data_IF_156857500945
#
_entry.id   IF_156857500945
#
_cell.length_a   1.000
_cell.length_b   1.000
_cell.length_c   1.000
_cell.angle_alpha   90.00
_cell.angle_beta   90.00
_cell.angle_gamma   90.00
#
_symmetry.space_group_name_H-M   'P 1'
#
loop_
_entity.id
_entity.type
_entity.pdbx_description
1 polymer ?
#
# COMPACT_ATOMS: atom_id res chain seq x y z
N UNK A 1 -4.65 15.71 -15.78
CA UNK A 1 -5.46 16.56 -14.93
C UNK A 1 -4.47 16.29 -14.30
N UNK A 2 -3.74 17.41 -13.10
CA UNK A 2 -2.89 17.02 -11.84
C UNK A 2 -3.58 18.02 -11.09
N UNK A 3 -3.91 16.79 -10.20
CA UNK A 3 -4.61 17.20 -8.64
C UNK A 3 -3.85 17.62 -7.57
N UNK A 4 -4.15 18.65 -6.68
CA UNK A 4 -3.70 19.10 -5.24
C UNK A 4 -4.73 18.08 -4.47
N UNK A 5 -3.94 19.00 -3.38
CA UNK A 5 -5.08 18.53 -2.04
C UNK A 5 -5.67 19.35 -1.87
N UNK A 6 -6.05 20.44 -2.66
CA UNK A 6 -7.53 21.68 -2.31
C UNK A 6 -8.89 20.54 -2.21
N UNK A 7 -9.51 20.85 -1.39
CA UNK A 7 -10.76 20.04 -1.06
C UNK A 7 -11.74 19.67 -2.39
N UNK A 8 -11.51 20.81 -3.51
CA UNK A 8 -12.38 20.78 -4.94
C UNK A 8 -11.64 19.45 -5.65
N UNK A 9 -10.17 19.34 -5.41
CA UNK A 9 -9.17 18.15 -6.06
C UNK A 9 -9.34 16.96 -5.29
N UNK A 10 -9.11 16.93 -3.78
CA UNK A 10 -9.55 15.85 -3.16
C UNK A 10 -10.88 14.79 -3.76
N UNK A 11 -12.34 16.07 -3.61
CA UNK A 11 -13.08 15.25 -3.92
C UNK A 11 -13.07 14.66 -5.43
N UNK A 12 -12.41 15.66 -6.14
CA UNK A 12 -12.35 14.63 -7.49
C UNK A 12 -11.66 13.55 -7.88
N UNK A 13 -10.52 13.38 -6.80
CA UNK A 13 -9.89 12.50 -6.73
C UNK A 13 -10.42 11.07 -6.09
N UNK A 14 -11.30 11.57 -5.42
CA UNK A 14 -12.57 10.38 -4.96
C UNK A 14 -13.44 9.29 -5.83
N UNK A 15 -13.78 10.63 -6.48
CA UNK A 15 -14.86 10.57 -7.45
C UNK A 15 -13.97 9.17 -8.50
N UNK A 16 -13.33 9.85 -8.88
CA UNK A 16 -12.23 8.88 -9.98
C UNK A 16 -11.91 7.99 -9.59
N UNK A 17 -11.08 7.82 -7.42
CA UNK A 17 -11.19 6.19 -7.63
C UNK A 17 -12.77 5.26 -7.25
N UNK A 18 -13.80 6.11 -7.09
CA UNK A 18 -15.37 5.36 -7.09
C UNK A 18 -15.12 4.64 -8.28
N UNK A 19 -15.36 5.36 -9.52
CA UNK A 19 -15.22 5.15 -10.66
C UNK A 19 -14.40 3.83 -11.33
N UNK A 20 -13.01 4.11 -11.01
CA UNK A 20 -12.29 2.88 -10.70
C UNK A 20 -13.05 1.51 -10.08
N UNK A 21 -13.27 1.75 -8.95
CA UNK A 21 -13.59 0.70 -7.57
C UNK A 21 -14.74 -0.01 -8.59
N UNK A 22 -15.65 0.31 -9.21
CA UNK A 22 -16.48 -0.13 -9.72
C UNK A 22 -16.85 -0.80 -10.85
N UNK A 23 -15.59 -0.81 -11.57
CA UNK A 23 -15.17 -1.53 -12.53
C UNK A 23 -15.38 -3.20 -12.10
N UNK A 24 -15.68 -3.84 -13.08
CA UNK A 24 -15.63 -5.51 -13.21
C UNK A 24 -14.18 -5.81 -12.94
N UNK A 25 -14.48 -7.29 -12.06
CA UNK A 25 -13.52 -7.78 -11.58
C UNK A 25 -12.60 -8.35 -12.93
N UNK A 26 -11.32 -8.26 -12.91
CA UNK A 26 -10.20 -7.12 -11.70
C UNK A 26 -10.03 -6.34 -11.88
N UNK A 27 -10.85 -5.09 -12.87
CA UNK A 27 -10.25 -3.82 -12.41
C UNK A 27 -9.18 -3.35 -12.38
N UNK A 28 -8.94 -2.57 -11.68
CA UNK A 28 -7.84 -1.99 -11.65
C UNK A 28 -6.39 -2.87 -11.51
N UNK A 29 -6.45 -3.97 -10.71
CA UNK A 29 -5.77 -4.95 -10.69
C UNK A 29 -4.95 -5.99 -11.92
N UNK A 30 -5.33 -5.32 -12.96
CA UNK A 30 -5.56 -6.14 -15.01
C UNK A 30 -4.11 -4.81 -15.31
N UNK A 31 -4.13 -4.01 -14.80
CA UNK A 31 -3.36 -2.62 -14.92
C UNK A 31 -2.41 -2.60 -14.58
N UNK A 32 -2.38 -2.94 -13.16
CA UNK A 32 -1.15 -3.16 -12.11
C UNK A 32 -0.48 -4.72 -12.97
N UNK A 33 -1.07 -5.55 -13.09
CA UNK A 33 -0.30 -6.98 -13.47
C UNK A 33 0.53 -6.15 -14.83
N UNK A 34 -0.31 -5.90 -15.71
CA UNK A 34 0.30 -5.43 -17.20
C UNK A 34 1.29 -4.35 -17.16
N UNK A 35 1.72 -3.37 -15.70
CA UNK A 35 2.77 -2.76 -15.06
C UNK A 35 3.25 -3.50 -14.73
N UNK A 36 3.37 -4.50 -14.15
CA UNK A 36 4.74 -6.05 -13.40
C UNK A 36 5.29 -6.60 -14.62
N UNK A 37 4.33 -6.67 -15.65
CA UNK A 37 4.95 -7.61 -16.70
C UNK A 37 5.72 -6.49 -17.66
N UNK A 38 5.22 -5.27 -17.63
CA UNK A 38 6.23 -4.58 -18.38
C UNK A 38 7.67 -4.23 -17.99
N UNK A 39 7.41 -4.04 -16.78
CA UNK A 39 8.77 -4.00 -15.64
C UNK A 39 9.95 -5.08 -15.60
N UNK A 40 9.45 -6.09 -15.49
CA UNK A 40 10.07 -7.80 -14.95
C UNK A 40 10.52 -8.04 -17.06
N UNK A 41 9.56 -7.34 -18.03
CA UNK A 41 10.31 -7.73 -19.53
C UNK A 41 11.76 -6.30 -20.13
N UNK A 42 11.09 -5.32 -19.29
CA UNK A 42 12.15 -4.17 -19.48
C UNK A 42 13.72 -4.12 -18.18
N UNK A 43 13.35 -4.58 -17.40
CA UNK A 43 14.53 -4.59 -16.14
C UNK A 43 15.26 -5.88 -16.38
N UNK A 44 14.84 -6.94 -16.60
CA UNK A 44 15.32 -8.21 -16.66
C UNK A 44 15.14 -8.39 -14.74
N UNK A 45 14.88 -7.92 -13.84
CA UNK A 45 15.11 -8.74 -12.50
C UNK A 45 14.05 -8.81 -11.91
N UNK A 46 13.74 -8.70 -10.39
CA UNK A 46 12.84 -9.09 -9.57
C UNK A 46 11.82 -7.66 -9.26
N UNK A 47 10.84 -7.57 -9.13
CA UNK A 47 9.73 -6.57 -9.02
C UNK A 47 9.45 -6.61 -7.43
N UNK A 48 9.46 -5.43 -7.21
CA UNK A 48 8.46 -5.02 -6.13
C UNK A 48 7.34 -3.63 -5.90
N UNK A 49 6.70 -3.80 -5.26
CA UNK A 49 5.23 -2.63 -5.54
C UNK A 49 5.74 -2.15 -4.12
N UNK A 50 5.06 -0.82 -4.09
CA UNK A 50 4.96 0.18 -2.89
C UNK A 50 3.56 0.95 -3.43
N UNK A 51 2.98 1.13 -2.22
CA UNK A 51 1.45 2.23 -2.66
C UNK A 51 1.27 2.33 -1.15
N UNK A 52 0.47 3.75 -1.26
CA UNK A 52 -0.21 4.91 -0.51
C UNK A 52 -1.91 5.09 -0.34
N UNK A 53 -2.11 4.60 0.99
CA UNK A 53 -3.52 5.10 1.41
C UNK A 53 -4.15 4.04 0.25
N UNK A 54 -5.03 4.48 -0.75
CA UNK A 54 -5.67 3.64 -1.29
C UNK A 54 -4.65 2.36 -2.99
N UNK A 55 -3.70 3.12 -2.81
CA UNK A 55 -2.39 2.63 -3.67
C UNK A 55 -1.92 1.54 -2.28
N UNK A 56 -2.06 1.73 -0.91
CA UNK A 56 -1.67 0.67 -0.36
C UNK A 56 -2.34 -0.41 0.07
N UNK A 57 -3.32 -0.66 -0.37
CA UNK A 57 -4.91 -1.60 -0.29
C UNK A 57 -4.33 -2.43 -1.51
N UNK A 58 -4.00 -1.64 -3.39
CA UNK A 58 -3.90 -2.41 -4.21
C UNK A 58 -2.68 -3.16 -4.26
N UNK A 59 -1.68 -2.49 -3.40
CA UNK A 59 -0.38 -3.49 -2.82
C UNK A 59 -0.15 -4.41 -1.84
N UNK A 60 -1.40 -4.38 -1.00
CA UNK A 60 -1.84 -5.52 -0.76
C UNK A 60 -2.35 -6.76 -1.17
N UNK A 61 -3.52 -6.28 -2.36
CA UNK A 61 -3.93 -7.06 -3.12
C UNK A 61 -3.25 -7.81 -4.05
N UNK A 62 -2.65 -6.80 -4.78
CA UNK A 62 -1.16 -7.40 -5.51
C UNK A 62 -0.48 -7.95 -5.22
N UNK A 63 0.04 -8.35 -3.71
CA UNK A 63 0.74 -9.37 -3.24
C UNK A 63 0.26 -10.35 -2.99
N UNK A 64 -1.16 -10.23 -2.71
CA UNK A 64 -2.17 -11.88 -2.61
C UNK A 64 -2.38 -12.22 -4.01
N UNK A 65 -3.38 -11.90 -5.16
CA UNK A 65 -3.83 -12.11 -6.06
C UNK A 65 -2.74 -12.03 -7.37
N UNK A 66 -1.58 -11.32 -7.73
CA UNK A 66 -1.16 -11.04 -8.77
C UNK A 66 0.52 -11.98 -9.23
N UNK A 67 1.00 -12.14 -9.99
CA UNK A 67 2.41 -12.91 -10.68
C UNK A 67 3.44 -11.83 -11.02
N UNK A 68 4.97 -12.56 -10.57
CA UNK A 68 5.63 -11.60 -10.92
C UNK A 68 6.20 -10.58 -10.15
N UNK A 69 5.56 -10.68 -8.64
CA UNK A 69 6.20 -9.79 -7.79
C UNK A 69 7.09 -10.57 -6.96
N UNK A 70 8.08 -10.35 -6.21
CA UNK A 70 9.11 -10.32 -5.48
C UNK A 70 9.00 -9.55 -3.93
N UNK A 71 8.74 -8.78 -3.72
CA UNK A 71 8.26 -8.19 -2.62
C UNK A 71 6.87 -6.86 -2.66
N UNK A 72 6.56 -6.64 -1.27
CA UNK A 72 5.11 -5.57 -1.37
C UNK A 72 5.36 -4.59 -0.22
N UNK A 73 5.22 -3.21 -0.06
CA UNK A 73 5.52 -2.56 0.75
C UNK A 73 4.14 -1.69 0.72
N UNK A 74 3.15 -2.06 1.53
CA UNK A 74 1.79 -0.92 1.37
C UNK A 74 2.09 0.11 2.97
N UNK A 75 1.32 0.82 2.51
CA UNK A 75 1.73 2.47 3.31
C UNK A 75 0.19 2.78 3.97
N UNK A 76 0.07 2.58 5.08
CA UNK A 76 -1.96 2.77 5.35
C UNK A 76 -3.02 2.51 4.91
N UNK A 77 -2.80 1.33 3.95
CA UNK A 77 -3.77 0.89 3.41
C UNK A 77 -5.36 0.72 3.66
N UNK A 78 -6.20 1.91 3.22
CA UNK A 78 -7.63 2.00 3.84
C UNK A 78 -8.07 0.47 3.12
N UNK A 79 -8.96 -0.01 4.08
CA UNK A 79 -9.69 -1.02 3.80
C UNK A 79 -8.85 -2.53 4.31
N UNK A 80 -7.36 -2.18 4.00
CA UNK A 80 -6.57 -3.49 4.35
C UNK A 80 -7.13 -4.18 5.26
N UNK A 81 -7.48 -4.27 6.52
CA UNK A 81 -7.39 -4.29 7.84
C UNK A 81 -8.98 -4.80 7.92
N UNK A 82 -9.55 -5.16 7.08
CA UNK A 82 -11.21 -5.50 6.76
C UNK A 82 -10.90 -7.23 6.94
N UNK A 83 -11.65 -7.77 7.60
CA UNK A 83 -11.97 -9.22 7.59
C UNK A 83 -12.01 -10.14 6.24
N UNK A 84 -12.51 -9.11 5.62
CA UNK A 84 -12.33 -10.09 3.71
C UNK A 84 -10.90 -10.03 3.39
N UNK A 85 -9.97 -8.83 3.37
CA UNK A 85 -8.99 -8.67 2.67
C UNK A 85 -7.58 -9.27 4.01
N UNK A 86 -8.14 -9.36 5.75
CA UNK A 86 -7.02 -10.00 6.29
C UNK A 86 -7.19 -11.57 5.75
N UNK A 87 -7.82 -11.90 5.59
CA UNK A 87 -8.42 -13.72 5.46
C UNK A 87 -7.60 -13.95 4.17
N UNK A 88 -7.15 -13.14 3.21
CA UNK A 88 -6.06 -13.10 1.87
C UNK A 88 -4.72 -13.55 2.30
N UNK A 89 -4.07 -14.46 1.89
CA UNK A 89 -3.09 -14.91 1.86
C UNK A 89 -1.55 -13.93 0.75
N UNK A 90 -0.95 -13.31 1.48
CA UNK A 90 0.37 -13.05 0.84
C UNK A 90 0.95 -13.77 -0.37
N UNK A 91 1.47 -13.90 -1.37
CA UNK A 91 2.25 -14.90 -1.97
C UNK A 91 3.96 -14.20 -2.70
N UNK A 92 3.78 -13.20 -1.90
CA UNK A 92 5.24 -12.58 -1.27
C UNK A 92 5.58 -12.03 -0.35
N UNK A 93 7.40 -11.90 0.37
CA UNK A 93 7.20 -10.85 1.54
C UNK A 93 6.28 -9.64 1.70
N UNK A 94 5.75 -9.63 2.28
CA UNK A 94 5.18 -8.32 2.65
C UNK A 94 5.85 -7.19 3.87
N UNK A 95 5.78 -5.70 3.74
CA UNK A 95 6.58 -5.24 4.95
C UNK A 95 5.22 -3.70 4.88
N UNK A 96 4.14 -3.83 5.88
CA UNK A 96 3.27 -2.82 6.01
C UNK A 96 3.74 -2.16 6.68
N UNK A 97 3.14 -0.50 7.12
CA UNK A 97 3.25 0.90 7.47
C UNK A 97 1.95 1.04 7.73
N UNK A 98 1.50 1.05 8.78
CA UNK A 98 0.52 1.93 9.58
C UNK A 98 0.62 3.02 10.70
N UNK A 99 -0.34 4.12 10.34
CA UNK A 99 -0.43 5.12 11.64
C UNK A 99 -1.25 4.69 12.94
N UNK A 100 -0.47 5.44 13.60
CA UNK A 100 -1.14 5.34 15.23
C UNK A 100 -2.49 5.89 15.66
N UNK A 101 -2.59 7.42 15.00
CA UNK A 101 -3.32 7.81 15.26
C UNK A 101 -4.49 8.10 13.66
N UNK A 102 -4.80 7.25 12.79
CA UNK A 102 -5.39 7.10 11.66
C UNK A 102 -6.71 6.94 11.87
N UNK A 103 -7.63 7.78 11.28
CA UNK A 103 -9.16 7.74 11.66
C UNK A 103 -9.97 6.76 10.72
N UNK A 104 -8.99 6.19 10.00
CA UNK A 104 -9.84 5.19 8.89
C UNK A 104 -9.38 3.96 9.24
N UNK A 105 -8.31 3.60 9.83
CA UNK A 105 -7.53 2.32 10.30
C UNK A 105 -7.44 1.99 11.80
N UNK A 106 -8.24 1.81 12.61
CA UNK A 106 -8.03 1.01 14.02
C UNK A 106 -7.30 0.50 14.49
N UNK A 107 -6.12 0.76 15.38
CA UNK A 107 -5.18 0.02 16.02
C UNK A 107 -5.55 -1.58 16.21
N UNK A 108 -6.82 -1.30 16.38
CA UNK A 108 -7.54 -3.09 16.88
C UNK A 108 -7.61 -4.10 15.55
N UNK A 109 -7.80 -3.50 14.65
CA UNK A 109 -7.75 -3.61 12.97
C UNK A 109 -6.73 -3.88 12.50
N UNK A 110 -5.39 -3.47 12.93
CA UNK A 110 -4.32 -3.51 12.47
C UNK A 110 -3.17 -4.51 13.53
N UNK A 111 -3.83 -5.00 14.90
CA UNK A 111 -3.71 -5.86 15.57
C UNK A 111 -3.72 -6.95 14.74
N UNK A 112 -5.06 -7.15 15.20
CA UNK A 112 -5.80 -8.52 14.29
C UNK A 112 -5.29 -8.92 12.89
N UNK A 113 -5.05 -7.95 12.09
CA UNK A 113 -4.48 -8.04 10.74
C UNK A 113 -3.07 -8.74 10.89
N UNK A 114 -2.28 -8.03 11.74
CA UNK A 114 -0.68 -8.58 12.23
C UNK A 114 -1.18 -9.90 12.71
N UNK A 115 -1.75 -10.23 13.70
CA UNK A 115 -2.15 -11.57 13.92
C UNK A 115 -2.48 -12.91 13.05
N UNK A 116 -3.25 -12.43 11.88
CA UNK A 116 -3.40 -13.25 10.96
C UNK A 116 -2.86 -13.26 10.15
N UNK A 117 -1.42 -12.51 10.04
CA UNK A 117 -0.37 -12.04 8.95
C UNK A 117 1.41 -12.25 9.65
N UNK A 118 1.25 -13.22 10.39
CA UNK A 118 2.65 -13.33 11.30
C UNK A 118 4.02 -13.66 10.56
N UNK A 119 3.95 -13.83 9.22
CA UNK A 119 5.24 -13.83 8.29
C UNK A 119 5.44 -12.02 7.43
N UNK A 120 4.44 -11.44 7.92
CA UNK A 120 4.66 -10.12 7.49
C UNK A 120 5.18 -9.37 8.37
N UNK A 121 6.08 -8.32 7.54
CA UNK A 121 6.56 -7.10 8.51
C UNK A 121 5.80 -5.92 8.92
N UNK A 122 5.03 -5.98 10.11
CA UNK A 122 4.54 -4.73 10.38
C UNK A 122 4.54 -4.18 11.27
N UNK A 123 4.71 -2.42 11.07
CA UNK A 123 5.28 -1.39 11.42
C UNK A 123 4.02 -0.07 12.01
N UNK A 124 4.26 -0.03 12.84
CA UNK A 124 2.94 1.50 13.15
C UNK A 124 4.10 2.75 13.30
N UNK A 125 3.44 3.93 13.33
CA UNK A 125 4.26 4.71 13.78
C UNK A 125 2.96 5.90 14.59
N UNK A 126 4.01 6.98 15.36
CA UNK A 126 2.96 7.82 15.96
C UNK A 126 2.95 9.32 15.26
N UNK A 127 1.62 8.49 14.15
CA UNK A 127 1.29 9.59 12.77
C UNK A 127 -0.01 9.08 12.67
N UNK A 128 -0.67 10.25 11.97
CA UNK A 128 -1.81 10.49 11.22
C UNK A 128 -1.93 10.19 10.09
N UNK A 129 -3.28 9.14 9.24
CA UNK A 129 -2.82 8.66 7.49
C UNK A 129 -2.46 10.06 6.73
N UNK A 130 -1.47 9.15 6.03
CA UNK A 130 -0.88 10.04 4.61
C UNK A 130 0.89 10.69 5.75
N UNK A 131 1.14 9.78 7.10
CA UNK A 131 2.28 10.58 7.41
C UNK A 131 3.81 10.89 6.20
N UNK A 132 3.34 9.78 5.35
CA UNK A 132 4.48 9.99 4.34
C UNK A 132 4.59 10.80 2.87
N UNK A 133 3.52 11.78 3.17
CA UNK A 133 3.41 12.69 1.69
C UNK A 133 3.55 14.02 2.50
N UNK A 134 4.97 14.86 1.93
CA UNK A 134 5.08 16.04 2.51
C UNK A 134 4.11 17.27 2.00
N UNK A 135 3.26 16.83 1.02
CA UNK A 135 2.53 17.98 0.44
C UNK A 135 1.24 17.70 1.14
N UNK A 136 0.80 17.37 2.44
CA UNK A 136 0.00 17.16 3.19
C UNK A 136 -0.07 17.67 5.03
N UNK A 137 -0.74 18.15 5.41
CA UNK A 137 -0.82 18.47 6.86
C UNK A 137 -0.58 17.52 7.54
N UNK A 138 -0.72 16.26 7.47
CA UNK A 138 -0.22 14.95 7.96
C UNK A 138 1.02 14.58 8.13
N UNK A 139 1.93 15.12 7.08
CA UNK A 139 3.12 15.27 7.07
C UNK A 139 3.60 14.61 8.48
N UNK A 140 4.66 13.45 8.95
CA UNK A 140 5.31 13.15 10.30
C UNK A 140 6.67 12.90 9.38
N UNK A 141 7.98 13.68 9.36
CA UNK A 141 8.91 13.46 8.94
C UNK A 141 9.96 12.37 9.11
N UNK A 142 9.99 12.26 11.07
CA UNK A 142 10.35 11.31 11.30
C UNK A 142 9.87 9.82 11.19
N UNK A 143 8.56 9.81 11.16
CA UNK A 143 8.19 8.13 11.00
C UNK A 143 7.93 8.13 9.31
N UNK A 144 8.05 9.53 8.21
CA UNK A 144 8.70 8.91 6.98
C UNK A 144 9.56 8.48 6.58
N UNK A 145 10.79 9.08 7.18
CA UNK A 145 12.54 8.84 7.65
C UNK A 145 12.08 7.24 7.37
N UNK A 146 11.98 7.28 8.79
CA UNK A 146 12.33 5.60 9.09
C UNK A 146 11.38 4.58 8.54
N UNK A 147 10.08 4.72 8.13
CA UNK A 147 9.42 4.04 7.04
C UNK A 147 9.93 3.91 5.95
N UNK A 148 10.74 4.93 5.26
CA UNK A 148 11.45 5.00 3.86
C UNK A 148 12.66 3.95 4.24
N UNK A 149 13.86 4.39 5.33
CA UNK A 149 14.40 3.28 5.40
C UNK A 149 14.28 1.77 5.66
N UNK A 150 13.03 1.52 6.13
CA UNK A 150 12.57 0.58 6.26
C UNK A 150 12.80 -0.65 5.26
N UNK A 151 11.79 0.17 4.09
CA UNK A 151 11.35 -0.28 3.01
C UNK A 151 12.55 -0.02 1.90
N UNK A 152 13.78 0.86 2.16
CA UNK A 152 14.94 0.45 0.96
C UNK A 152 15.79 -0.52 1.72
N UNK A 153 15.50 -0.69 2.80
CA UNK A 153 16.26 -2.39 2.94
C UNK A 153 15.44 -3.31 3.03
N UNK A 154 14.36 -3.68 2.92
CA UNK A 154 13.64 -4.74 3.10
C UNK A 154 13.40 -5.18 1.28
N UNK A 155 13.18 -4.07 0.34
CA UNK A 155 13.74 -4.17 -1.14
C UNK A 155 14.60 -4.58 -1.66
N UNK A 156 16.28 -3.99 -0.98
CA UNK A 156 17.05 -4.34 -1.34
C UNK A 156 17.24 -5.48 -0.41
N UNK A 157 16.62 -6.09 0.92
CA UNK A 157 16.68 -7.64 0.60
C UNK A 157 16.39 -8.83 -0.42
N UNK A 158 15.17 -8.10 -0.82
CA UNK A 158 14.11 -9.53 -1.21
C UNK A 158 14.50 -9.48 -2.68
N UNK A 159 14.91 -7.78 -3.66
CA UNK A 159 14.72 -7.66 -4.81
C UNK A 159 16.49 -7.80 -5.24
N UNK A 160 17.13 -7.89 -4.72
CA UNK A 160 19.01 -7.75 -4.79
C UNK A 160 19.74 -6.37 -5.12
#
# INVERSE_FOLDING_TARGET
VELGYAEADMGLGMGLKTTVEALPAPGALQDIQAAIDHVHTTCGGKVGIVGYCWGGLLTWRSACLLNGLSAAAPYYGGGMTTEAESARQAKVPVMAHFAEEDKWISMDSVSAFKAAHPTSQIFTYAAHHGFNCNHRGAWEAQSAALAKERTLAFFKANLG
#
